data_IF_072421415180
#
_entry.id   IF_072421415180
#
_cell.length_a   1.000
_cell.length_b   1.000
_cell.length_c   1.000
_cell.angle_alpha   90.00
_cell.angle_beta   90.00
_cell.angle_gamma   90.00
#
_symmetry.space_group_name_H-M   'P 1'
#
loop_
_entity.id
_entity.type
_entity.pdbx_description
1 polymer ?
#
# COMPACT_ATOMS: atom_id res chain seq x y z
N UNK A 1 -0.05 -7.61 1.33
CA UNK A 1 0.04 -6.21 1.55
C UNK A 1 -1.47 -5.57 1.95
N UNK A 2 -1.16 -4.67 2.54
CA UNK A 2 -2.47 -3.82 3.55
C UNK A 2 -2.78 -2.59 2.49
N UNK A 3 -3.48 -1.96 2.20
CA UNK A 3 -3.63 -0.34 2.08
C UNK A 3 -4.57 0.03 2.95
N UNK A 4 -3.94 1.32 2.96
CA UNK A 4 -4.93 2.50 4.19
C UNK A 4 -4.99 3.93 3.53
N UNK A 5 -6.49 3.58 3.19
CA UNK A 5 -6.67 5.09 3.14
C UNK A 5 -6.05 6.44 3.55
N UNK A 6 -6.47 7.27 2.87
CA UNK A 6 -6.58 8.87 3.50
C UNK A 6 -7.53 8.59 4.74
N UNK A 7 -8.24 8.31 5.08
CA UNK A 7 -8.75 8.26 6.26
C UNK A 7 -8.48 6.92 7.63
N UNK A 8 -7.53 6.49 7.36
CA UNK A 8 -7.08 5.58 8.17
C UNK A 8 -7.62 4.06 8.04
N UNK A 9 -8.89 4.07 6.82
CA UNK A 9 -9.51 2.48 6.79
C UNK A 9 -8.16 1.73 6.02
N UNK A 10 -8.51 0.13 6.35
CA UNK A 10 -7.53 -0.86 5.91
C UNK A 10 -7.99 -1.72 5.10
N UNK A 11 -7.35 -2.19 3.79
CA UNK A 11 -8.17 -3.16 3.28
C UNK A 11 -6.71 -4.08 2.70
N UNK A 12 -7.64 -5.18 2.86
CA UNK A 12 -6.28 -6.18 1.87
C UNK A 12 -6.16 -6.06 0.33
N UNK A 13 -4.99 -5.82 -0.32
CA UNK A 13 -4.51 -5.24 -1.61
C UNK A 13 -5.31 -6.46 -2.27
N UNK A 14 -5.28 -7.95 -2.14
CA UNK A 14 -5.44 -9.03 -2.99
C UNK A 14 -6.45 -8.98 -3.36
N UNK A 15 -7.56 -8.54 -2.38
CA UNK A 15 -9.24 -8.52 -2.61
C UNK A 15 -10.01 -7.39 -2.65
N UNK A 16 -9.24 -6.65 -3.60
CA UNK A 16 -9.63 -5.43 -3.83
C UNK A 16 -9.21 -4.85 -5.27
N UNK A 17 -10.19 -4.67 -6.37
CA UNK A 17 -9.36 -3.95 -7.41
C UNK A 17 -9.63 -2.45 -7.52
N UNK A 18 -8.28 -1.76 -7.72
CA UNK A 18 -7.95 -0.48 -7.37
C UNK A 18 -8.19 0.05 -9.36
N UNK A 19 -9.09 1.54 -9.35
CA UNK A 19 -8.97 2.22 -10.12
C UNK A 19 -8.77 3.77 -9.93
N UNK A 20 -8.86 5.01 -10.82
CA UNK A 20 -8.57 5.97 -10.79
C UNK A 20 -8.79 6.66 -11.96
N UNK A 21 -8.98 7.66 -11.68
CA UNK A 21 -9.49 9.06 -12.82
C UNK A 21 -9.90 10.04 -11.98
N UNK A 22 -9.83 11.43 -12.59
CA UNK A 22 -10.32 12.68 -12.15
C UNK A 22 -9.65 13.18 -10.80
N UNK A 23 -8.55 12.70 -10.32
CA UNK A 23 -8.02 12.68 -8.88
C UNK A 23 -8.37 12.20 -8.01
N UNK A 24 -9.47 11.32 -8.50
CA UNK A 24 -10.07 10.10 -7.54
C UNK A 24 -9.70 8.91 -7.40
N UNK A 25 -9.43 8.28 -6.33
CA UNK A 25 -8.72 6.85 -6.47
C UNK A 25 -9.95 5.84 -5.30
N UNK A 26 -10.30 4.74 -6.16
CA UNK A 26 -11.40 3.90 -5.26
C UNK A 26 -10.74 2.50 -5.37
N UNK A 27 -11.63 2.08 -4.65
CA UNK A 27 -11.68 0.50 -4.39
C UNK A 27 -12.94 -0.38 -4.75
N UNK A 28 -12.50 -1.47 -5.08
CA UNK A 28 -14.31 -2.58 -5.38
C UNK A 28 -13.69 -3.47 -4.81
N UNK A 29 -14.34 -4.34 -3.90
CA UNK A 29 -14.06 -5.25 -3.60
C UNK A 29 -14.24 -6.16 -4.58
N UNK A 30 -13.22 -7.43 -4.93
CA UNK A 30 -13.44 -8.42 -5.87
C UNK A 30 -14.72 -9.07 -5.50
N UNK A 31 -15.31 -9.48 -4.42
CA UNK A 31 -16.18 -10.02 -4.18
C UNK A 31 -17.77 -9.44 -4.45
N UNK A 32 -17.69 -8.42 -4.69
CA UNK A 32 -18.73 -7.46 -4.80
C UNK A 32 -18.56 -6.60 -5.80
N UNK A 33 -18.17 -6.27 -6.86
CA UNK A 33 -17.54 -5.64 -7.62
C UNK A 33 -18.92 -3.94 -8.00
N UNK A 34 -20.25 -4.16 -7.27
CA UNK A 34 -20.99 -3.26 -7.10
C UNK A 34 -20.73 -1.79 -6.34
N UNK A 35 -20.09 -2.51 -5.08
CA UNK A 35 -18.97 -1.72 -4.18
C UNK A 35 -18.46 -1.15 -4.74
N UNK A 36 -18.38 0.00 -4.10
CA UNK A 36 -16.89 1.40 -4.29
C UNK A 36 -16.69 1.85 -2.87
N UNK A 37 -15.28 2.06 -2.74
CA UNK A 37 -14.65 3.11 -1.54
C UNK A 37 -14.22 3.78 -1.84
N UNK A 38 -14.08 4.88 -1.35
CA UNK A 38 -12.67 5.82 -2.00
C UNK A 38 -11.70 5.60 -0.98
N UNK A 39 -10.42 5.17 -1.81
CA UNK A 39 -9.13 5.23 -0.83
C UNK A 39 -8.39 6.79 -0.93
N UNK A 40 -8.84 7.78 -1.74
CA UNK A 40 -7.84 8.89 -1.84
C UNK A 40 -8.44 9.97 -3.12
N UNK A 41 -8.27 10.90 -2.30
CA UNK A 41 -8.87 12.40 -3.08
C UNK A 41 -7.55 13.17 -3.36
N UNK A 42 -7.07 13.94 -4.68
CA UNK A 42 -6.21 15.02 -4.91
C UNK A 42 -6.48 15.98 -5.45
N UNK A 43 -5.79 16.97 -5.43
CA UNK A 43 -6.50 18.27 -6.00
C UNK A 43 -6.16 18.36 -7.77
N UNK A 44 -5.33 17.43 -8.13
CA UNK A 44 -4.78 17.26 -9.89
C UNK A 44 -4.95 15.73 -9.84
N UNK A 45 -5.33 14.69 -11.31
CA UNK A 45 -5.24 13.68 -11.92
C UNK A 45 -3.54 13.52 -11.43
N UNK A 46 -2.75 14.30 -11.87
CA UNK A 46 -1.05 13.82 -11.95
C UNK A 46 -0.78 13.26 -10.48
N UNK A 47 -1.44 14.17 -9.60
CA UNK A 47 -1.39 13.74 -7.90
C UNK A 47 -1.90 12.20 -7.59
N UNK A 48 -3.21 11.89 -8.00
CA UNK A 48 -3.38 10.33 -8.16
C UNK A 48 -2.43 9.81 -8.56
N UNK A 49 -2.05 9.90 -9.83
CA UNK A 49 -1.42 9.11 -10.67
C UNK A 49 0.39 9.13 -9.77
N UNK A 50 0.30 10.04 -9.63
CA UNK A 50 2.12 9.55 -8.44
C UNK A 50 1.64 8.86 -7.25
N UNK A 51 0.57 8.74 -6.53
CA UNK A 51 -0.10 8.09 -5.61
C UNK A 51 0.26 6.53 -6.17
N UNK A 52 -0.16 6.19 -7.28
CA UNK A 52 -0.61 5.02 -7.41
C UNK A 52 0.54 4.79 -8.40
N UNK A 53 1.70 5.56 -8.80
CA UNK A 53 3.20 4.92 -9.21
C UNK A 53 3.68 4.32 -7.41
N UNK A 54 3.73 5.11 -6.68
CA UNK A 54 4.10 4.85 -5.12
C UNK A 54 3.27 3.14 -4.48
N UNK A 55 2.15 3.43 -4.93
CA UNK A 55 1.60 2.37 -4.81
C UNK A 55 2.08 0.49 -5.54
N UNK A 56 2.48 0.86 -7.07
CA UNK A 56 2.85 0.09 -7.50
C UNK A 56 4.19 -0.23 -7.09
N UNK A 57 5.38 0.65 -6.71
CA UNK A 57 6.47 0.34 -6.81
C UNK A 57 6.84 0.08 -5.13
N UNK A 58 5.90 0.13 -4.00
CA UNK A 58 5.48 -0.49 -2.83
C UNK A 58 5.23 -1.91 -3.05
N UNK A 59 4.63 -2.38 -3.82
CA UNK A 59 3.92 -4.01 -3.97
C UNK A 59 5.09 -4.55 -4.32
N UNK A 60 5.56 -4.08 -5.80
CA UNK A 60 6.89 -4.28 -6.33
C UNK A 60 7.60 -4.95 -5.22
N UNK A 61 8.07 -4.11 -4.56
CA UNK A 61 9.22 -4.43 -3.31
C UNK A 61 8.59 -5.23 -2.28
N UNK A 62 7.52 -5.39 -2.34
CA UNK A 62 6.57 -6.50 -0.61
C UNK A 62 6.93 -7.42 -1.60
N UNK A 63 6.89 -7.50 -2.84
CA UNK A 63 6.50 -9.18 -3.41
C UNK A 63 8.02 -9.38 -3.83
N UNK A 64 9.39 -8.92 -3.66
CA UNK A 64 10.42 -9.47 -4.28
C UNK A 64 10.85 -9.50 -2.69
N UNK A 65 10.74 -8.96 -1.80
CA UNK A 65 10.75 -9.17 -0.39
C UNK A 65 10.48 -10.20 0.23
N UNK A 66 9.46 -11.10 -0.27
CA UNK A 66 8.54 -12.17 -0.12
C UNK A 66 9.24 -13.42 -0.68
N UNK A 67 9.81 -13.20 -1.99
CA UNK A 67 10.71 -13.86 -2.73
C UNK A 67 11.98 -14.27 -2.10
N UNK A 68 12.89 -13.40 -1.40
CA UNK A 68 14.08 -13.66 -0.95
C UNK A 68 13.49 -14.39 0.55
N UNK A 69 12.40 -14.55 0.93
CA UNK A 69 11.94 -15.42 2.32
C UNK A 69 12.62 -14.96 3.11
N UNK A 70 12.73 -16.44 4.15
CA UNK A 70 13.09 -16.05 6.00
C UNK A 70 14.92 -15.83 6.13
N UNK A 71 15.26 -15.90 5.18
CA UNK A 71 16.60 -16.07 5.07
C UNK A 71 17.20 -14.20 4.94
N UNK A 72 16.83 -13.67 4.67
CA UNK A 72 16.68 -12.49 4.38
C UNK A 72 16.06 -11.39 5.69
N UNK A 73 14.46 -12.07 6.81
CA UNK A 73 14.21 -11.68 7.53
C UNK A 73 14.97 -11.95 8.87
N UNK A 74 15.66 -13.22 8.46
CA UNK A 74 16.51 -13.95 9.94
C UNK A 74 17.64 -12.51 10.05
N UNK A 75 18.26 -12.40 8.85
CA UNK A 75 19.38 -11.11 8.82
C UNK A 75 19.08 -9.45 9.66
N UNK A 76 17.90 -9.20 9.20
CA UNK A 76 17.15 -7.72 9.10
C UNK A 76 17.60 -8.36 11.17
N UNK A 77 16.48 -9.19 11.15
CA UNK A 77 16.46 -9.60 12.88
C UNK A 77 17.88 -9.61 13.90
N UNK A 78 19.18 -10.32 13.10
CA UNK A 78 19.94 -10.37 13.46
C UNK A 78 20.93 -8.62 13.95
N UNK A 79 20.67 -8.08 12.76
CA UNK A 79 21.23 -6.31 12.84
C UNK A 79 20.08 -5.46 13.57
N UNK A 80 19.05 -5.59 13.51
CA UNK A 80 18.32 -5.06 13.60
C UNK A 80 17.35 -5.24 15.58
N UNK A 81 17.28 -6.15 15.54
CA UNK A 81 16.03 -6.92 16.72
C UNK A 81 15.27 -7.52 16.09
N UNK A 82 13.81 -8.64 16.78
CA UNK A 82 13.17 -8.75 16.29
C UNK A 82 11.68 -7.74 15.83
N UNK A 83 11.96 -6.97 17.32
CA UNK A 83 10.75 -5.77 17.76
C UNK A 83 10.83 -4.98 16.48
N UNK A 84 11.97 -4.37 16.56
CA UNK A 84 12.71 -2.83 15.53
C UNK A 84 12.13 -3.75 13.59
N UNK A 85 13.01 -4.88 13.42
CA UNK A 85 12.35 -5.99 12.07
C UNK A 85 10.63 -5.68 11.96
N UNK A 86 9.82 -6.14 12.63
CA UNK A 86 8.27 -6.32 12.55
C UNK A 86 7.96 -4.98 12.56
N UNK A 87 8.01 -4.16 13.03
CA UNK A 87 7.71 -3.15 13.05
C UNK A 87 8.07 -2.14 11.65
N UNK A 88 9.45 -2.48 11.25
CA UNK A 88 9.98 -1.82 9.88
C UNK A 88 9.40 -2.97 8.49
N UNK A 89 9.02 -4.00 8.73
CA UNK A 89 8.21 -4.62 7.72
C UNK A 89 6.76 -4.49 7.43
N UNK A 90 5.95 -4.41 8.68
CA UNK A 90 4.44 -3.39 8.52
C UNK A 90 4.39 -2.72 8.03
N UNK A 91 5.59 -1.59 8.27
CA UNK A 91 5.17 -0.14 8.03
C UNK A 91 5.58 0.72 6.89
N UNK A 92 6.62 -0.22 6.08
CA UNK A 92 7.62 -0.25 4.76
C UNK A 92 7.38 -1.02 3.52
N UNK A 93 7.17 -2.21 3.88
CA UNK A 93 6.67 -3.69 2.90
C UNK A 93 5.46 -4.18 2.57
N UNK A 94 4.84 -3.94 3.88
CA UNK A 94 3.84 -5.26 3.76
C UNK A 94 2.60 -4.01 4.32
N UNK A 95 2.76 -2.90 4.06
CA UNK A 95 1.24 -1.65 4.22
C UNK A 95 1.99 -0.60 3.24
N UNK A 96 0.80 -0.06 2.64
CA UNK A 96 0.90 1.12 1.86
C UNK A 96 -0.04 1.84 2.57
N UNK A 97 0.67 3.20 2.67
CA UNK A 97 -1.13 4.23 3.03
C UNK A 97 -0.68 5.29 1.96
N UNK A 98 -1.63 5.68 1.51
CA UNK A 98 -2.06 6.55 0.25
C UNK A 98 -1.74 8.18 0.93
N UNK A 99 -0.82 8.76 0.61
CA UNK A 99 -0.44 10.03 0.95
C UNK A 99 -1.54 11.34 1.35
N UNK A 100 -1.38 12.11 1.74
CA UNK A 100 -2.30 13.01 1.71
C UNK A 100 -2.39 14.03 0.44
N UNK A 101 -3.32 14.95 0.75
CA UNK A 101 -2.66 15.96 -1.35
C UNK A 101 -1.42 16.41 -0.77
N UNK A 102 -1.50 17.33 0.35
CA UNK A 102 -0.24 18.32 0.72
C UNK A 102 0.88 17.50 0.83
N UNK A 103 1.27 16.27 1.26
CA UNK A 103 2.06 15.62 0.84
C UNK A 103 3.09 15.40 -0.77
N UNK A 104 2.54 16.38 -1.32
CA UNK A 104 3.00 15.87 -2.61
C UNK A 104 3.02 17.14 -3.30
#
# INVERSE_FOLDING_TARGET
MRIIDQNGCDYPYESIAISHGDGVIYARPISNMDKRYLLARYSTQEKAEKAMQKLYDDYDLSKRFEALGYKAVQNLISWNGRKETEKFLYENIFSFRFPQDDEF
#
